data_IF_391359259624
#
_entry.id   IF_391359259624
#
_cell.length_a   1.000
_cell.length_b   1.000
_cell.length_c   1.000
_cell.angle_alpha   90.00
_cell.angle_beta   90.00
_cell.angle_gamma   90.00
#
_symmetry.space_group_name_H-M   'P 1'
#
loop_
_entity.id
_entity.type
_entity.pdbx_description
1 polymer ?
#
# COMPACT_ATOMS: atom_id res chain seq x y z
N UNK A 1 17.20 -16.81 -9.07
CA UNK A 1 16.93 -15.60 -8.89
C UNK A 1 17.43 -14.81 -10.00
N UNK A 2 18.55 -14.68 -10.21
CA UNK A 2 19.08 -13.77 -11.95
C UNK A 2 18.47 -14.81 -13.10
N UNK A 3 17.99 -15.82 -13.17
CA UNK A 3 17.63 -16.72 -14.19
C UNK A 3 16.04 -16.30 -14.51
N UNK A 4 15.39 -16.13 -13.32
CA UNK A 4 13.49 -16.09 -13.20
C UNK A 4 13.82 -14.38 -13.48
N UNK A 5 14.79 -13.53 -13.35
CA UNK A 5 14.78 -11.79 -13.25
C UNK A 5 14.38 -11.65 -14.46
N UNK A 6 16.05 -12.30 -15.04
CA UNK A 6 16.10 -12.40 -16.67
C UNK A 6 14.96 -12.81 -17.81
N UNK A 7 14.31 -14.10 -17.11
CA UNK A 7 12.85 -14.33 -18.00
C UNK A 7 11.69 -13.08 -17.45
N UNK A 8 11.30 -12.24 -16.35
CA UNK A 8 10.98 -11.44 -16.15
C UNK A 8 10.98 -10.09 -17.40
N UNK A 9 12.46 -10.04 -17.43
CA UNK A 9 12.98 -8.70 -17.73
C UNK A 9 12.82 -9.07 -19.45
N UNK A 10 12.67 -10.46 -20.21
CA UNK A 10 12.58 -10.53 -21.31
C UNK A 10 11.31 -10.89 -21.99
N UNK A 11 9.83 -11.22 -20.88
CA UNK A 11 8.90 -11.21 -21.09
C UNK A 11 8.04 -9.81 -20.77
N UNK A 12 8.46 -9.13 -19.99
CA UNK A 12 8.03 -7.46 -20.04
C UNK A 12 9.12 -6.97 -19.20
N UNK A 13 9.64 -6.20 -20.54
CA UNK A 13 11.04 -5.28 -20.57
C UNK A 13 10.20 -3.94 -20.20
N UNK A 14 11.34 -3.34 -19.16
CA UNK A 14 11.20 -2.26 -18.70
C UNK A 14 11.67 -1.13 -19.74
N UNK A 15 10.66 0.15 -19.96
CA UNK A 15 11.32 0.93 -20.59
C UNK A 15 12.74 1.54 -20.91
N UNK A 16 13.61 1.45 -22.17
CA UNK A 16 14.35 1.98 -22.38
C UNK A 16 15.33 2.64 -21.51
N UNK A 17 14.35 3.90 -21.18
CA UNK A 17 15.19 5.09 -20.07
C UNK A 17 15.43 4.24 -18.43
N UNK A 18 15.32 3.29 -18.04
CA UNK A 18 16.06 2.80 -16.75
C UNK A 18 16.91 1.52 -17.12
N UNK A 19 17.72 1.10 -15.96
CA UNK A 19 18.54 0.59 -15.25
C UNK A 19 18.15 -0.73 -15.99
N UNK A 20 19.08 -2.21 -16.06
CA UNK A 20 18.63 -3.38 -15.39
C UNK A 20 18.61 -2.91 -14.13
N UNK A 21 17.59 -3.95 -13.37
CA UNK A 21 17.22 -4.02 -12.29
C UNK A 21 18.80 -4.67 -11.12
N UNK A 22 18.72 -3.69 -10.38
CA UNK A 22 19.66 -4.42 -9.32
C UNK A 22 18.70 -5.12 -8.42
N UNK A 23 19.82 -6.47 -8.03
CA UNK A 23 18.63 -7.31 -6.81
C UNK A 23 19.63 -7.42 -5.93
N UNK A 24 19.02 -7.50 -4.23
CA UNK A 24 18.91 -7.84 -3.15
C UNK A 24 18.48 -9.20 -2.71
N UNK A 25 18.93 -10.31 -2.30
CA UNK A 25 18.19 -11.40 -1.30
C UNK A 25 18.84 -11.82 -0.17
N UNK A 26 18.16 -11.71 0.55
CA UNK A 26 18.37 -12.04 2.04
C UNK A 26 17.36 -13.67 2.82
N UNK A 27 17.74 -14.33 3.49
CA UNK A 27 16.94 -15.58 4.28
C UNK A 27 16.99 -15.10 5.44
N UNK A 28 15.94 -14.86 6.03
CA UNK A 28 16.09 -14.82 7.43
C UNK A 28 15.18 -16.19 8.11
N UNK A 29 16.00 -17.10 8.86
CA UNK A 29 15.75 -18.29 9.62
C UNK A 29 15.50 -18.09 11.13
N UNK A 30 15.28 -17.24 11.43
CA UNK A 30 14.82 -16.96 12.95
C UNK A 30 13.27 -16.86 13.43
N UNK A 31 12.18 -17.01 12.22
CA UNK A 31 11.23 -17.18 12.45
C UNK A 31 10.69 -18.23 12.21
N UNK A 32 11.35 -19.44 12.35
CA UNK A 32 11.26 -20.96 12.35
C UNK A 32 10.36 -21.36 11.04
N UNK A 33 10.19 -20.61 9.94
CA UNK A 33 10.56 -20.86 8.46
C UNK A 33 11.74 -20.20 7.79
N UNK A 34 12.28 -20.25 6.39
CA UNK A 34 12.88 -19.82 6.30
C UNK A 34 12.07 -18.33 5.44
N UNK A 35 12.66 -17.42 5.38
CA UNK A 35 11.59 -16.12 4.97
C UNK A 35 12.43 -15.27 3.95
N UNK A 36 12.45 -15.35 2.68
CA UNK A 36 12.96 -15.12 1.32
C UNK A 36 12.68 -13.20 1.18
N UNK A 37 13.53 -12.37 1.66
CA UNK A 37 13.70 -10.90 1.56
C UNK A 37 13.94 -10.92 -0.14
N UNK A 38 13.03 -10.20 -1.12
CA UNK A 38 13.91 -9.82 -2.39
C UNK A 38 13.74 -8.32 -2.54
N UNK A 39 14.70 -7.91 -2.72
CA UNK A 39 14.59 -6.58 -3.00
C UNK A 39 15.01 -5.79 -4.22
N UNK A 40 15.01 -5.13 -5.18
CA UNK A 40 14.82 -4.46 -6.90
C UNK A 40 15.12 -2.91 -6.56
N UNK A 41 15.91 -2.60 -7.20
CA UNK A 41 16.35 -1.27 -7.56
C UNK A 41 16.80 -1.02 -9.55
N UNK A 42 16.09 -0.08 -9.44
CA UNK A 42 16.50 0.90 -10.50
C UNK A 42 16.81 2.04 -10.77
N UNK A 43 17.42 2.44 -12.02
CA UNK A 43 17.67 3.85 -12.10
C UNK A 43 16.91 4.36 -13.33
N UNK A 44 16.60 5.69 -13.37
CA UNK A 44 16.04 6.53 -14.58
C UNK A 44 17.59 7.33 -15.53
N UNK A 45 17.77 7.69 -16.53
CA UNK A 45 18.52 8.57 -17.06
C UNK A 45 18.74 9.39 -16.16
N UNK A 46 17.67 10.50 -16.12
CA UNK A 46 17.56 11.90 -14.66
C UNK A 46 18.00 11.36 -13.56
N UNK A 47 18.73 10.23 -13.64
CA UNK A 47 18.99 9.90 -12.29
C UNK A 47 17.74 9.22 -10.47
N UNK A 48 16.45 9.51 -11.32
CA UNK A 48 16.07 9.16 -10.23
C UNK A 48 15.84 7.22 -10.00
N UNK A 49 15.70 6.87 -8.64
CA UNK A 49 15.62 5.38 -8.31
C UNK A 49 14.42 5.45 -7.67
N UNK A 50 13.92 3.83 -8.54
CA UNK A 50 12.50 3.09 -7.79
C UNK A 50 13.27 1.89 -7.33
N UNK A 51 12.74 1.32 -6.08
CA UNK A 51 12.92 0.29 -5.47
C UNK A 51 11.32 -0.43 -5.32
N UNK A 52 11.38 -1.64 -5.37
CA UNK A 52 9.96 -2.76 -4.61
C UNK A 52 10.75 -3.89 -4.02
N UNK A 53 9.86 -4.52 -3.52
CA UNK A 53 9.94 -5.71 -2.36
C UNK A 53 9.08 -6.29 -1.95
N UNK A 54 9.87 -7.34 -1.73
CA UNK A 54 8.92 -8.57 -1.22
C UNK A 54 9.07 -9.65 -0.34
N UNK A 55 8.58 -10.06 0.59
CA UNK A 55 8.92 -11.44 1.48
C UNK A 55 7.72 -12.16 1.31
N UNK A 56 8.29 -13.90 1.19
CA UNK A 56 7.54 -15.14 1.04
C UNK A 56 8.37 -15.92 1.86
N UNK A 57 7.66 -16.97 2.79
CA UNK A 57 8.07 -17.94 3.14
C UNK A 57 8.43 -18.85 2.24
N UNK A 58 9.84 -19.79 2.23
CA UNK A 58 10.18 -21.11 1.62
C UNK A 58 10.94 -20.65 0.34
N UNK A 59 10.67 -19.65 -0.14
CA UNK A 59 10.92 -19.20 -1.96
C UNK A 59 10.69 -18.11 -2.08
N UNK A 60 12.05 -17.64 -2.86
CA UNK A 60 12.51 -16.03 -3.09
C UNK A 60 11.02 -15.37 -3.93
N UNK A 61 10.25 -14.43 -3.83
CA UNK A 61 8.90 -13.93 -4.25
C UNK A 61 9.68 -12.57 -5.59
N UNK A 62 10.41 -12.95 -6.38
CA UNK A 62 11.04 -12.27 -6.93
C UNK A 62 9.79 -11.78 -8.10
N UNK A 63 8.72 -12.62 -8.35
CA UNK A 63 8.02 -11.79 -9.40
C UNK A 63 7.12 -10.81 -8.55
N UNK A 64 6.37 -10.81 -7.55
CA UNK A 64 5.80 -10.17 -6.46
C UNK A 64 6.69 -8.65 -6.72
N UNK A 65 7.83 -8.74 -6.29
CA UNK A 65 9.20 -7.14 -6.13
C UNK A 65 8.97 -7.14 -7.94
N UNK A 66 9.06 -7.82 -8.48
CA UNK A 66 9.67 -7.68 -10.07
C UNK A 66 8.31 -6.50 -10.31
N UNK A 67 6.48 -7.14 -9.81
CA UNK A 67 5.43 -6.29 -10.59
C UNK A 67 5.02 -5.43 -9.84
N UNK A 68 5.46 -5.65 -9.03
CA UNK A 68 5.38 -3.76 -7.79
C UNK A 68 6.96 -3.30 -8.52
N UNK A 69 7.66 -3.39 -8.81
CA UNK A 69 8.42 -2.29 -9.37
C UNK A 69 7.68 -1.61 -11.08
N UNK A 70 7.77 -2.54 -11.58
CA UNK A 70 6.28 -2.17 -12.74
C UNK A 70 5.41 -1.28 -12.69
N UNK A 71 4.55 -1.20 -11.69
CA UNK A 71 3.71 -0.75 -10.92
C UNK A 71 4.00 0.73 -11.18
N UNK A 72 5.50 0.98 -10.42
CA UNK A 72 5.58 2.17 -9.58
C UNK A 72 6.61 2.74 -11.02
N UNK A 73 7.37 1.89 -11.99
CA UNK A 73 7.79 2.35 -13.19
C UNK A 73 6.85 3.18 -14.04
N UNK A 74 5.52 2.90 -14.32
CA UNK A 74 4.16 2.77 -15.08
C UNK A 74 3.70 4.23 -15.00
N UNK A 75 3.72 4.59 -13.14
CA UNK A 75 3.55 5.75 -12.81
C UNK A 75 4.35 6.92 -12.87
N UNK A 76 5.63 6.78 -13.07
CA UNK A 76 6.62 7.87 -13.46
C UNK A 76 6.64 7.75 -14.59
N UNK A 77 6.52 7.16 -15.62
CA UNK A 77 5.95 6.82 -17.21
C UNK A 77 5.34 7.67 -17.57
N UNK A 78 3.95 7.55 -17.31
CA UNK A 78 2.80 8.34 -17.28
C UNK A 78 3.00 9.96 -16.83
N UNK A 79 3.55 10.26 -15.63
CA UNK A 79 3.52 11.40 -14.66
C UNK A 79 5.22 12.05 -16.18
N UNK A 80 5.67 10.99 -16.27
CA UNK A 80 6.68 12.17 -17.47
C UNK A 80 5.83 12.74 -18.79
N UNK A 81 5.20 11.80 -19.74
CA UNK A 81 4.98 11.72 -20.40
C UNK A 81 3.10 12.59 -20.44
N UNK A 82 2.69 12.97 -19.17
CA UNK A 82 1.72 14.23 -19.18
C UNK A 82 2.50 15.52 -19.29
N UNK A 83 3.44 15.42 -18.83
CA UNK A 83 4.24 17.06 -18.67
C UNK A 83 4.69 17.13 -20.12
N UNK A 84 4.75 16.25 -21.19
CA UNK A 84 5.00 16.61 -22.07
C UNK A 84 3.83 16.93 -23.14
N UNK A 85 2.89 15.94 -23.15
CA UNK A 85 1.12 15.64 -23.93
C UNK A 85 0.35 16.52 -23.15
N UNK A 86 0.41 17.95 -22.59
CA UNK A 86 -0.76 19.16 -22.36
C UNK A 86 -1.58 18.45 -20.76
N UNK A 87 -1.10 17.48 -20.75
CA UNK A 87 -1.84 16.79 -19.32
C UNK A 87 -3.11 16.30 -19.19
N UNK A 88 -3.62 15.39 -20.70
CA UNK A 88 -4.97 15.10 -20.66
C UNK A 88 -4.80 13.20 -20.52
N UNK A 89 -5.96 12.89 -19.79
CA UNK A 89 -5.75 11.41 -19.63
C UNK A 89 -7.40 10.83 -20.41
N UNK A 90 -7.37 9.60 -20.77
CA UNK A 90 -8.57 8.99 -20.93
C UNK A 90 -9.02 7.92 -19.42
N UNK A 91 -10.43 8.21 -19.13
CA UNK A 91 -11.07 7.95 -17.71
C UNK A 91 -11.87 6.43 -18.68
N UNK A 92 -11.85 5.55 -18.02
CA UNK A 92 -12.47 4.31 -18.35
C UNK A 92 -13.10 3.40 -17.58
N UNK A 93 -14.41 2.82 -18.38
CA UNK A 93 -14.79 1.76 -17.37
C UNK A 93 -14.42 0.80 -16.91
N UNK A 94 -14.20 -0.42 -16.05
CA UNK A 94 -13.34 -1.33 -16.17
C UNK A 94 -13.73 -2.50 -17.14
N UNK A 95 -14.91 -2.33 -18.01
CA UNK A 95 -14.63 -3.21 -18.94
C UNK A 95 -13.52 -2.67 -20.48
N UNK A 96 -13.14 -1.31 -20.15
CA UNK A 96 -11.93 -0.61 -20.63
C UNK A 96 -12.97 0.15 -21.71
N UNK A 97 -14.13 0.55 -21.78
CA UNK A 97 -14.74 1.51 -22.49
C UNK A 97 -14.16 3.16 -22.07
N UNK A 98 -13.84 3.49 -23.05
CA UNK A 98 -13.22 5.33 -22.30
C UNK A 98 -15.08 6.14 -22.29
N UNK A 99 -14.75 6.87 -20.83
CA UNK A 99 -16.45 7.59 -21.00
C UNK A 99 -15.67 8.96 -21.04
N UNK A 100 -14.70 9.46 -20.61
CA UNK A 100 -14.12 10.89 -20.68
C UNK A 100 -13.06 11.17 -20.73
N UNK A 101 -12.35 12.60 -21.36
CA UNK A 101 -11.10 13.16 -21.23
C UNK A 101 -11.02 14.11 -19.60
N UNK A 102 -9.77 14.03 -19.40
CA UNK A 102 -9.73 14.60 -18.17
C UNK A 102 -8.49 14.99 -17.85
N UNK A 103 -7.89 16.51 -17.07
CA UNK A 103 -7.10 16.99 -16.64
C UNK A 103 -5.75 15.55 -15.70
N UNK A 104 -5.05 15.84 -15.79
CA UNK A 104 -3.92 14.52 -14.97
C UNK A 104 -4.02 14.91 -13.73
N UNK A 105 -4.32 16.21 -13.45
CA UNK A 105 -4.39 16.92 -11.77
C UNK A 105 -5.55 16.33 -11.22
N UNK A 106 -6.95 15.72 -11.91
CA UNK A 106 -7.85 14.97 -11.48
C UNK A 106 -7.58 13.78 -10.58
N UNK A 107 -6.69 13.21 -11.14
CA UNK A 107 -6.04 11.55 -11.20
C UNK A 107 -4.61 11.67 -10.12
N UNK A 108 -3.86 12.56 -10.72
CA UNK A 108 -2.54 12.75 -10.21
C UNK A 108 -2.31 13.95 -9.44
N UNK A 109 -3.15 14.03 -8.75
CA UNK A 109 -2.94 15.64 -7.11
C UNK A 109 -1.32 15.82 -7.39
N UNK A 110 -1.45 16.46 -7.48
CA UNK A 110 0.08 18.06 -7.44
C UNK A 110 -0.18 18.48 -5.94
N UNK A 111 0.90 18.88 -5.07
CA UNK A 111 0.76 20.31 -4.50
C UNK A 111 1.16 21.52 -5.39
N UNK A 112 0.40 22.49 -4.78
CA UNK A 112 0.44 24.24 -4.57
C UNK A 112 2.14 24.21 -4.02
N UNK A 113 2.96 23.35 -3.35
CA UNK A 113 4.43 23.21 -3.01
C UNK A 113 4.82 22.34 -3.26
N UNK A 114 5.68 22.17 -4.07
CA UNK A 114 5.80 20.60 -5.55
C UNK A 114 6.98 19.83 -4.15
N UNK A 115 8.19 20.52 -3.10
CA UNK A 115 8.85 20.09 -2.07
C UNK A 115 8.21 19.22 -1.23
N UNK A 116 6.56 19.80 -1.00
CA UNK A 116 6.33 18.82 0.02
C UNK A 116 5.64 17.20 -0.35
N UNK A 117 5.39 17.53 -1.94
CA UNK A 117 4.88 15.91 -2.59
C UNK A 117 4.14 14.91 -1.58
N UNK A 118 2.68 15.16 -1.20
CA UNK A 118 1.99 14.37 -0.30
C UNK A 118 1.14 13.63 -0.72
N UNK A 119 0.89 13.41 -1.98
CA UNK A 119 -0.09 12.83 -2.48
C UNK A 119 0.47 11.80 -2.71
N UNK A 120 -0.08 10.85 -2.49
CA UNK A 120 0.50 9.27 -2.60
C UNK A 120 0.12 9.37 -4.41
N UNK A 121 0.92 8.85 -5.19
CA UNK A 121 0.76 8.95 -6.61
C UNK A 121 0.51 7.26 -7.43
N UNK A 122 0.96 6.00 -6.30
CA UNK A 122 0.77 4.97 -6.60
C UNK A 122 -0.44 4.54 -5.58
N UNK A 123 -1.05 5.40 -5.09
CA UNK A 123 -2.51 4.53 -4.54
C UNK A 123 -3.24 3.97 -5.23
N UNK A 124 -4.17 2.83 -5.08
CA UNK A 124 -4.88 2.66 -6.23
C UNK A 124 -4.16 2.64 -7.48
N UNK A 125 -3.17 1.67 -7.91
CA UNK A 125 -2.68 1.58 -9.18
C UNK A 125 -2.14 -0.08 -8.62
N UNK A 126 -2.63 -0.68 -9.92
CA UNK A 126 -2.34 -1.99 -9.71
C UNK A 126 -1.80 -2.99 -10.99
N UNK A 127 -0.59 -3.91 -11.46
CA UNK A 127 -0.89 -4.81 -12.56
C UNK A 127 -1.30 -6.00 -12.67
N UNK A 128 -1.97 -6.44 -13.64
CA UNK A 128 -2.07 -7.66 -14.02
C UNK A 128 -1.95 -8.16 -15.54
N UNK A 129 -2.03 -9.61 -15.57
CA UNK A 129 -2.41 -9.80 -17.63
C UNK A 129 -2.90 -9.50 -18.38
N UNK A 130 -4.32 -8.65 -17.84
CA UNK A 130 -5.20 -7.80 -18.39
C UNK A 130 -5.89 -6.53 -17.40
N UNK A 131 -6.46 -5.74 -18.04
CA UNK A 131 -7.13 -4.42 -17.76
C UNK A 131 -8.09 -4.93 -16.63
N UNK A 132 -8.83 -5.78 -17.08
CA UNK A 132 -9.90 -5.90 -16.02
C UNK A 132 -9.43 -6.57 -14.43
N UNK A 133 -8.35 -6.88 -14.60
CA UNK A 133 -8.09 -7.48 -13.30
C UNK A 133 -7.26 -6.56 -12.41
N UNK A 134 -6.79 -6.11 -13.59
CA UNK A 134 -5.47 -4.19 -12.86
C UNK A 134 -6.89 -3.54 -12.36
N UNK A 135 -7.93 -3.05 -13.23
CA UNK A 135 -8.68 -2.61 -12.14
C UNK A 135 -9.26 -3.61 -10.86
N UNK A 136 -10.19 -4.33 -10.81
CA UNK A 136 -10.06 -5.40 -9.76
C UNK A 136 -9.18 -4.69 -8.42
N UNK A 137 -7.47 -5.26 -9.18
CA UNK A 137 -6.87 -5.30 -7.97
C UNK A 137 -6.79 -3.80 -7.12
N UNK A 138 -6.88 -2.81 -8.68
CA UNK A 138 -6.24 -1.28 -8.19
C UNK A 138 -7.40 -0.97 -6.86
N UNK A 139 -8.93 -1.43 -7.29
CA UNK A 139 -10.07 -0.96 -6.47
C UNK A 139 -10.08 -1.20 -5.16
N UNK A 140 -9.58 -2.53 -5.22
CA UNK A 140 -9.17 -3.61 -3.73
C UNK A 140 -8.61 -2.27 -2.74
N UNK A 141 -7.03 -1.95 -3.45
CA UNK A 141 -6.28 -1.13 -2.84
C UNK A 141 -6.76 0.04 -2.35
N UNK A 142 -7.79 0.70 -3.70
CA UNK A 142 -8.19 2.01 -2.99
C UNK A 142 -9.68 1.79 -1.43
N UNK A 143 -10.06 0.66 -1.27
CA UNK A 143 -10.83 0.24 -0.99
C UNK A 143 -10.47 0.04 0.63
N UNK A 144 -9.25 -0.43 0.68
CA UNK A 144 -8.70 -0.52 2.22
C UNK A 144 -7.46 0.82 2.34
N UNK A 145 -7.16 1.64 1.58
CA UNK A 145 -7.12 2.71 2.26
C UNK A 145 -7.64 3.74 2.81
N UNK A 146 -9.26 4.43 1.80
CA UNK A 146 -10.06 4.60 2.30
C UNK A 146 -10.45 3.57 3.44
N UNK A 147 -10.66 2.91 3.70
CA UNK A 147 -11.72 2.34 5.10
C UNK A 147 -10.54 2.31 6.46
N UNK A 148 -9.52 2.22 6.05
CA UNK A 148 -8.20 2.53 7.09
C UNK A 148 -8.18 3.77 7.21
N UNK A 149 -7.89 4.63 6.42
CA UNK A 149 -8.32 6.24 6.75
C UNK A 149 -9.35 6.58 7.39
N UNK A 150 -10.64 6.08 7.48
CA UNK A 150 -11.85 6.49 7.69
C UNK A 150 -12.05 5.89 9.00
N UNK A 151 -11.31 4.81 9.76
CA UNK A 151 -11.31 4.47 11.25
C UNK A 151 -10.34 5.06 12.08
N UNK A 152 -9.09 5.52 10.73
CA UNK A 152 -8.38 6.29 11.59
C UNK A 152 -8.81 7.77 12.03
N UNK A 153 -9.39 8.30 10.91
CA UNK A 153 -10.38 9.84 11.29
C UNK A 153 -11.47 9.87 12.23
N UNK A 154 -11.56 8.33 12.93
CA UNK A 154 -12.56 8.47 13.49
C UNK A 154 -14.42 8.57 13.79
N UNK A 155 -14.32 7.31 12.40
CA UNK A 155 -14.93 6.09 11.66
C UNK A 155 -15.55 4.88 12.68
N UNK A 156 -15.58 3.76 12.19
CA UNK A 156 -16.25 2.46 12.57
C UNK A 156 -14.42 2.02 13.20
N UNK A 157 -14.76 1.84 14.27
CA UNK A 157 -13.68 0.82 15.40
C UNK A 157 -13.96 -0.24 14.48
N UNK A 158 -12.42 -0.72 14.47
CA UNK A 158 -11.76 -1.63 13.90
C UNK A 158 -12.47 -3.06 14.76
N UNK A 159 -12.86 -3.74 14.16
CA UNK A 159 -13.57 -5.14 14.84
C UNK A 159 -12.07 -6.07 15.30
N UNK A 160 -11.73 -6.27 16.35
CA UNK A 160 -11.03 -7.36 16.82
C UNK A 160 -11.85 -8.87 16.14
N UNK A 161 -10.47 -9.94 15.45
CA UNK A 161 -10.36 -10.97 15.07
C UNK A 161 -10.16 -12.10 16.00
N UNK A 162 -10.87 -13.29 16.17
CA UNK A 162 -9.98 -14.30 16.77
C UNK A 162 -8.69 -15.05 16.54
N UNK A 163 -7.89 -15.39 17.08
CA UNK A 163 -6.72 -15.60 16.71
C UNK A 163 -6.64 -16.94 15.62
N UNK A 164 -7.45 -17.92 15.81
CA UNK A 164 -7.92 -18.82 15.12
C UNK A 164 -8.01 -18.71 13.54
N UNK A 165 -7.66 -17.23 12.99
CA UNK A 165 -8.14 -16.78 11.58
C UNK A 165 -6.33 -17.30 11.39
N UNK A 166 -5.29 -17.07 11.91
CA UNK A 166 -3.82 -17.12 11.24
C UNK A 166 -3.75 -18.97 11.64
N UNK A 167 -4.73 -19.98 11.67
CA UNK A 167 -4.87 -21.28 11.17
C UNK A 167 -3.98 -21.32 10.21
N UNK A 168 -3.01 -22.13 10.29
CA UNK A 168 -1.51 -22.40 8.68
C UNK A 168 -0.69 -21.41 8.61
N UNK A 169 -0.94 -20.32 9.50
CA UNK A 169 0.32 -19.15 9.24
C UNK A 169 1.69 -19.72 10.11
N UNK A 170 2.53 -20.44 8.71
CA UNK A 170 3.48 -20.89 9.18
C UNK A 170 5.25 -20.63 10.41
N UNK A 171 4.78 -18.96 10.25
CA UNK A 171 5.97 -18.55 11.11
C UNK A 171 5.16 -18.13 12.88
N UNK A 172 3.75 -18.40 12.89
CA UNK A 172 2.77 -18.07 13.95
C UNK A 172 3.57 -18.46 15.05
N UNK A 173 3.76 -19.26 15.02
CA UNK A 173 4.46 -19.95 16.95
C UNK A 173 5.68 -19.22 17.33
N UNK A 174 6.66 -19.14 16.33
CA UNK A 174 8.01 -18.30 16.46
C UNK A 174 7.74 -16.65 16.50
N UNK A 175 6.69 -16.33 15.89
CA UNK A 175 5.93 -14.71 16.12
C UNK A 175 5.65 -14.29 17.20
N UNK A 176 5.05 -15.05 18.22
CA UNK A 176 4.35 -14.91 18.97
C UNK A 176 5.32 -15.14 20.51
N UNK A 177 6.84 -15.76 19.95
CA UNK A 177 7.71 -15.76 21.05
C UNK A 177 7.92 -14.00 21.25
N UNK A 178 7.97 -13.41 20.13
CA UNK A 178 8.56 -11.95 20.22
C UNK A 178 7.61 -10.82 20.29
N UNK A 179 6.39 -11.34 19.78
CA UNK A 179 5.05 -10.40 19.89
C UNK A 179 3.54 -10.61 19.94
N UNK A 180 3.15 -9.63 20.18
CA UNK A 180 1.57 -10.29 20.65
C UNK A 180 0.97 -10.01 19.58
N UNK A 181 0.68 -10.51 18.22
CA UNK A 181 0.01 -10.37 17.54
C UNK A 181 -1.65 -10.10 17.38
N UNK A 182 -2.10 -9.06 17.21
CA UNK A 182 -3.54 -8.70 17.01
C UNK A 182 -3.94 -8.34 15.75
N UNK A 183 -5.60 -8.95 15.34
CA UNK A 183 -6.08 -8.65 13.95
C UNK A 183 -6.93 -8.23 13.98
N UNK A 184 -8.00 -7.11 12.83
CA UNK A 184 -8.67 -6.58 13.17
C UNK A 184 -9.56 -6.49 11.75
N UNK A 185 -10.84 -6.67 11.61
CA UNK A 185 -11.65 -6.19 10.42
C UNK A 185 -11.65 -4.44 10.47
N UNK A 186 -11.37 -3.90 9.15
CA UNK A 186 -11.85 -2.45 9.31
C UNK A 186 -13.55 -2.81 8.38
N UNK A 187 -14.32 -2.81 9.17
CA UNK A 187 -15.66 -2.69 8.52
C UNK A 187 -16.38 -1.35 7.83
N UNK A 188 -16.49 -1.24 6.76
CA UNK A 188 -17.68 -0.18 6.54
C UNK A 188 -19.42 -0.18 7.06
N UNK A 189 -19.81 0.18 7.89
CA UNK A 189 -20.88 0.33 8.29
C UNK A 189 -22.56 0.24 7.33
N UNK A 190 -21.79 0.59 5.57
CA UNK A 190 -23.11 0.45 5.00
C UNK A 190 -22.11 -0.10 3.30
N UNK A 191 -21.78 -1.39 3.89
CA UNK A 191 -21.06 -2.23 2.73
C UNK A 191 -22.23 -3.75 2.79
N UNK A 192 -22.58 -3.90 1.77
CA UNK A 192 -22.94 -5.68 1.69
C UNK A 192 -21.98 -6.26 1.90
N UNK A 193 -22.68 -7.40 2.87
CA UNK A 193 -22.40 -8.72 2.44
C UNK A 193 -20.69 -9.37 1.29
N UNK A 194 -21.25 -8.35 0.15
CA UNK A 194 -20.57 -8.99 -1.06
C UNK A 194 -19.34 -7.35 -1.32
N UNK A 195 -19.26 -6.89 -0.25
CA UNK A 195 -17.96 -5.77 -0.30
C UNK A 195 -16.93 -6.57 0.23
N UNK A 196 -15.73 -6.29 -0.76
CA UNK A 196 -14.47 -6.23 0.20
C UNK A 196 -14.45 -6.41 1.42
N UNK A 197 -13.77 -6.79 1.80
CA UNK A 197 -12.74 -7.10 3.43
C UNK A 197 -11.81 -6.59 3.77
N UNK A 198 -11.31 -5.83 4.59
CA UNK A 198 -10.07 -5.19 4.41
C UNK A 198 -9.93 -5.38 6.31
N UNK A 199 -8.48 -6.18 6.33
CA UNK A 199 -8.14 -6.39 6.87
C UNK A 199 -6.64 -5.47 7.79
N UNK A 200 -6.33 -5.85 9.01
CA UNK A 200 -4.81 -5.31 9.13
C UNK A 200 -4.26 -6.00 10.46
N UNK A 201 -2.93 -6.65 10.63
CA UNK A 201 -2.39 -7.32 10.97
C UNK A 201 -1.44 -6.32 12.46
N UNK A 202 -1.40 -6.69 13.45
CA UNK A 202 -0.32 -5.78 14.04
C UNK A 202 0.43 -6.62 14.96
N UNK A 203 1.77 -6.51 14.80
CA UNK A 203 2.86 -7.21 15.72
C UNK A 203 2.84 -6.26 16.88
N UNK A 204 2.28 -6.09 18.10
CA UNK A 204 2.77 -5.93 18.84
C UNK A 204 4.14 -6.27 19.62
N UNK A 205 5.11 -5.59 19.95
CA UNK A 205 6.35 -6.36 20.49
C UNK A 205 6.69 -6.38 22.22
N UNK A 206 6.70 -8.25 22.63
CA UNK A 206 6.32 -7.92 23.88
C UNK A 206 8.15 -7.80 24.66
N UNK A 207 9.22 -7.27 24.35
CA UNK A 207 10.47 -6.59 24.91
C UNK A 207 10.63 -5.02 24.06
N UNK A 208 11.41 -4.06 24.24
CA UNK A 208 11.27 -3.21 24.11
C UNK A 208 12.59 -2.57 22.71
N UNK A 209 13.61 -4.37 22.64
CA UNK A 209 14.26 -4.17 21.44
C UNK A 209 13.86 -4.88 20.19
N UNK A 210 12.42 -4.64 19.96
CA UNK A 210 12.21 -5.24 18.82
C UNK A 210 10.92 -4.01 18.35
N UNK A 211 11.53 -4.04 17.17
CA UNK A 211 10.06 -2.68 16.38
C UNK A 211 8.88 -3.01 16.24
N UNK A 212 7.81 -2.22 16.35
CA UNK A 212 6.27 -2.60 16.45
C UNK A 212 6.15 -2.91 14.05
N UNK A 213 5.67 -3.56 14.16
CA UNK A 213 5.56 -4.32 12.90
C UNK A 213 4.03 -4.55 12.49
N UNK A 214 3.37 -4.10 11.30
CA UNK A 214 2.14 -4.40 11.02
C UNK A 214 1.80 -4.31 9.50
N UNK A 215 0.91 -4.88 8.55
CA UNK A 215 0.55 -5.13 7.49
C UNK A 215 -0.96 -5.23 7.06
N UNK A 216 -1.34 -4.12 5.89
CA UNK A 216 -3.07 -4.32 5.86
C UNK A 216 -2.81 -5.31 4.63
N UNK A 217 -3.93 -5.75 4.13
CA UNK A 217 -4.38 -6.20 3.26
C UNK A 217 -6.14 -6.06 3.05
N UNK A 218 -6.43 -5.97 1.56
CA UNK A 218 -7.81 -6.46 1.31
C UNK A 218 -8.33 -7.89 0.26
N UNK A 219 -9.15 -8.25 -0.12
CA UNK A 219 -9.83 -9.30 -0.34
C UNK A 219 -11.77 -9.14 -0.90
N UNK A 220 -11.32 -10.05 -1.69
CA UNK A 220 -13.04 -10.73 -2.29
C UNK A 220 -13.79 -11.08 -0.91
N UNK A 221 -12.48 -11.79 0.11
CA UNK A 221 -13.53 -12.98 1.03
C UNK A 221 -11.79 -12.21 2.62
N UNK A 222 -12.62 -12.80 3.37
CA UNK A 222 -11.90 -12.40 4.68
C UNK A 222 -10.90 -13.23 4.64
N UNK A 223 -10.40 -14.53 4.06
CA UNK A 223 -9.38 -15.43 3.73
C UNK A 223 -8.42 -14.53 2.75
N UNK A 224 -8.86 -14.22 2.15
CA UNK A 224 -7.74 -13.20 1.02
C UNK A 224 -7.47 -12.22 1.44
N UNK A 225 -7.88 -11.80 2.24
CA UNK A 225 -7.76 -10.11 3.14
C UNK A 225 -6.72 -10.25 4.08
N UNK A 226 -7.17 -11.42 5.05
CA UNK A 226 -5.98 -12.01 5.86
C UNK A 226 -4.58 -12.47 5.33
N UNK A 227 -4.61 -13.16 4.20
CA UNK A 227 -3.79 -14.03 3.43
C UNK A 227 -2.88 -12.39 3.44
N UNK A 228 -3.16 -11.27 2.69
CA UNK A 228 -2.69 -10.22 2.10
C UNK A 228 -2.19 -9.19 2.66
N UNK A 229 -2.61 -8.83 4.14
CA UNK A 229 -2.22 -9.06 5.40
C UNK A 229 -0.88 -9.87 5.99
N UNK A 230 -1.40 -10.52 5.91
CA UNK A 230 0.16 -11.60 6.31
C UNK A 230 1.15 -11.60 5.76
N UNK A 231 1.11 -11.28 4.08
CA UNK A 231 2.41 -10.93 3.16
C UNK A 231 2.94 -9.56 3.58
N UNK A 232 1.83 -8.44 4.01
CA UNK A 232 2.75 -6.94 4.11
C UNK A 232 3.12 -7.38 5.24
N UNK A 233 2.52 -8.02 5.91
CA UNK A 233 3.29 -7.97 7.72
C UNK A 233 4.39 -8.66 7.73
N UNK A 234 4.43 -9.49 6.66
CA UNK A 234 5.90 -10.29 7.00
C UNK A 234 7.14 -9.89 5.97
N UNK A 235 6.49 -9.21 5.18
CA UNK A 235 7.40 -8.11 4.21
C UNK A 235 8.20 -7.18 5.27
N UNK A 236 7.30 -6.43 6.29
CA UNK A 236 7.62 -5.40 6.80
C UNK A 236 8.60 -5.99 8.07
N UNK A 237 8.33 -7.10 8.67
CA UNK A 237 8.67 -7.95 9.53
C UNK A 237 10.17 -8.41 9.10
N UNK A 238 10.21 -8.79 8.09
CA UNK A 238 11.66 -9.23 7.28
C UNK A 238 12.57 -7.96 7.40
N UNK A 239 12.17 -6.91 6.61
CA UNK A 239 13.23 -6.05 6.59
C UNK A 239 13.61 -5.28 8.10
N UNK A 240 13.06 -5.22 8.79
CA UNK A 240 13.01 -4.82 10.16
C UNK A 240 13.50 -5.88 11.44
N UNK A 241 13.53 -6.98 10.90
CA UNK A 241 13.87 -8.00 12.33
C UNK A 241 15.34 -7.73 13.05
N UNK A 242 16.28 -7.53 12.58
CA UNK A 242 17.40 -7.04 13.14
C UNK A 242 17.62 -5.55 13.34
N UNK A 243 16.48 -4.64 12.52
CA UNK A 243 16.53 -2.92 12.99
C UNK A 243 16.23 -2.91 14.84
N UNK A 244 17.04 -1.55 14.76
CA UNK A 244 16.59 -0.60 16.05
C UNK A 244 16.45 0.73 15.68
N UNK A 245 15.28 1.07 16.46
CA UNK A 245 15.28 2.82 16.42
C UNK A 245 16.17 3.54 17.28
N UNK A 246 16.99 4.09 16.90
CA UNK A 246 17.56 4.84 17.79
C UNK A 246 16.93 5.76 18.13
N UNK A 247 16.37 6.74 17.51
CA UNK A 247 15.83 7.72 17.38
C UNK A 247 14.61 7.72 16.52
N UNK A 248 13.53 9.04 17.04
CA UNK A 248 12.39 9.14 16.36
C UNK A 248 13.13 9.80 15.23
N UNK A 249 12.20 9.50 13.93
CA UNK A 249 12.70 10.50 12.33
C UNK A 249 12.56 12.04 12.54
N UNK A 250 13.17 12.51 11.63
CA UNK A 250 12.55 14.05 11.21
C UNK A 250 11.39 14.08 10.45
N UNK A 251 10.79 15.14 10.91
CA UNK A 251 9.51 15.01 10.36
C UNK A 251 9.65 15.07 8.82
N UNK A 252 9.21 14.35 8.17
CA UNK A 252 9.33 14.49 6.38
C UNK A 252 7.69 13.82 5.58
N UNK A 253 6.91 14.75 5.26
CA UNK A 253 5.85 14.37 4.61
C UNK A 253 6.04 13.34 3.48
N UNK A 254 6.44 12.18 3.66
CA UNK A 254 6.82 10.88 2.72
C UNK A 254 6.37 9.63 3.25
N UNK A 255 6.00 8.93 2.57
CA UNK A 255 5.44 7.87 2.63
C UNK A 255 6.80 6.79 3.73
N UNK A 256 7.55 7.07 4.17
CA UNK A 256 8.62 6.50 5.12
C UNK A 256 8.63 6.89 6.43
N UNK A 257 8.28 8.65 6.30
CA UNK A 257 8.00 8.77 7.73
C UNK A 257 6.57 8.55 8.64
N UNK A 258 5.69 8.29 7.24
CA UNK A 258 4.73 7.65 7.80
C UNK A 258 4.36 6.08 8.57
N UNK A 259 5.88 5.12 7.69
CA UNK A 259 5.50 4.01 8.16
C UNK A 259 6.52 4.54 9.65
N UNK A 260 7.96 5.03 9.67
CA UNK A 260 8.73 4.41 10.61
C UNK A 260 8.40 5.27 12.08
N UNK A 261 7.63 6.55 11.96
CA UNK A 261 7.22 7.47 13.14
C UNK A 261 6.14 6.19 13.85
N UNK A 262 5.94 5.37 13.69
CA UNK A 262 5.14 4.32 14.52
C UNK A 262 5.79 2.73 14.79
N UNK A 263 7.16 2.94 14.54
CA UNK A 263 8.11 1.43 14.45
C UNK A 263 8.63 1.42 16.33
N UNK A 264 8.56 2.41 16.93
CA UNK A 264 9.17 2.94 18.41
C UNK A 264 7.55 2.63 19.34
N UNK A 265 8.21 2.47 20.30
CA UNK A 265 6.53 2.15 21.38
C UNK A 265 5.95 2.95 21.81
N UNK A 266 6.55 4.48 21.45
CA UNK A 266 5.01 5.64 21.36
C UNK A 266 4.21 5.33 20.15
N UNK A 267 4.20 5.24 18.62
CA UNK A 267 4.05 4.60 18.13
C UNK A 267 3.24 3.85 18.05
N UNK A 268 3.33 2.65 18.73
CA UNK A 268 2.43 1.67 18.72
C UNK A 268 1.66 1.31 20.03
N UNK A 269 2.15 2.60 20.99
CA UNK A 269 0.76 3.06 21.60
C UNK A 269 0.22 3.86 21.48
N UNK A 270 0.04 4.94 20.19
CA UNK A 270 -0.87 5.43 19.36
C UNK A 270 -1.66 4.26 18.50
N UNK A 271 -1.41 3.24 17.69
CA UNK A 271 -1.95 2.81 17.25
C UNK A 271 -2.75 1.68 18.12
N UNK A 272 -2.54 1.46 18.96
CA UNK A 272 -2.98 0.57 19.99
C UNK A 272 -4.92 1.48 20.32
N UNK A 273 -4.35 2.83 20.57
CA UNK A 273 -5.66 3.26 21.13
C UNK A 273 -6.54 3.59 19.90
N UNK A 274 -5.84 4.19 18.75
CA UNK A 274 -6.87 3.58 17.68
C UNK A 274 -7.74 2.41 17.76
N UNK A 275 -6.91 1.43 17.94
CA UNK A 275 -7.62 0.22 17.59
C UNK A 275 -8.63 -0.03 19.11
N UNK A 276 -8.40 0.51 19.84
CA UNK A 276 -9.48 0.35 21.10
C UNK A 276 -10.42 1.39 20.99
N UNK A 277 -10.44 2.40 20.18
CA UNK A 277 -11.74 2.99 19.73
C UNK A 277 -11.33 4.78 19.82
N UNK A 278 -10.18 5.24 20.37
CA UNK A 278 -9.99 6.33 20.85
C UNK A 278 -10.19 7.63 19.80
N UNK A 279 -9.97 7.36 18.54
CA UNK A 279 -10.43 7.92 17.85
C UNK A 279 -11.93 8.44 17.57
N UNK A 280 -12.81 7.28 17.83
CA UNK A 280 -14.28 7.32 17.69
C UNK A 280 -15.12 8.83 17.57
N UNK A 281 -15.60 9.66 16.75
CA UNK A 281 -15.86 11.02 16.68
C UNK A 281 -15.29 11.93 16.67
N UNK A 282 -13.56 11.56 16.62
CA UNK A 282 -12.44 12.79 16.28
C UNK A 282 -12.68 13.75 14.94
N UNK A 283 -13.14 13.48 14.01
CA UNK A 283 -13.38 13.95 13.09
C UNK A 283 -14.78 14.17 12.17
N UNK A 284 -15.31 15.31 11.89
CA UNK A 284 -16.50 14.94 11.04
C UNK A 284 -16.73 14.50 9.66
N UNK A 285 -15.80 13.34 9.33
CA UNK A 285 -15.64 12.87 8.29
C UNK A 285 -17.34 12.56 7.90
N UNK A 286 -17.80 12.41 6.71
CA UNK A 286 -19.28 11.34 6.33
C UNK A 286 -18.42 10.04 6.48
N UNK A 287 -18.80 9.41 7.45
CA UNK A 287 -18.43 8.08 7.90
C UNK A 287 -18.29 6.63 6.83
N UNK A 288 -18.51 6.69 5.46
CA UNK A 288 -18.47 6.50 4.16
C UNK A 288 -18.72 7.20 3.05
N UNK A 289 -18.41 7.02 2.37
CA UNK A 289 -18.99 7.25 0.70
C UNK A 289 -20.44 7.45 0.20
N UNK A 290 -20.56 8.31 -0.77
CA UNK A 290 -22.25 8.55 -0.72
C UNK A 290 -22.52 7.76 -1.89
N UNK A 291 -21.90 7.04 -2.49
CA UNK A 291 -22.61 6.83 -4.31
C UNK A 291 -21.96 5.12 -3.83
N UNK A 292 -22.72 4.24 -4.74
CA UNK A 292 -22.38 2.79 -5.13
C UNK A 292 -20.81 2.62 -5.36
N UNK A 293 -20.05 2.18 -4.55
CA UNK A 293 -18.59 1.79 -5.07
C UNK A 293 -18.53 2.18 -7.03
N UNK A 294 -18.68 3.28 -7.50
CA UNK A 294 -18.33 3.85 -8.79
C UNK A 294 -16.76 3.61 -8.84
N UNK A 295 -16.22 2.98 -8.83
CA UNK A 295 -15.24 3.30 -9.85
C UNK A 295 -14.12 3.39 -11.11
N UNK A 296 -14.00 3.95 -11.56
CA UNK A 296 -13.16 4.90 -12.39
C UNK A 296 -11.70 4.54 -12.54
N UNK A 297 -11.45 3.91 -14.36
CA UNK A 297 -9.40 3.95 -14.45
C UNK A 297 -9.52 4.66 -15.41
N UNK A 298 -8.00 4.70 -15.06
CA UNK A 298 -7.20 4.81 -16.13
C UNK A 298 -5.89 3.77 -16.40
N UNK A 299 -5.75 3.70 -17.54
CA UNK A 299 -4.59 2.53 -18.21
C UNK A 299 -3.53 3.58 -18.38
N UNK A 300 -2.04 3.19 -17.49
CA UNK A 300 -1.41 3.74 -17.42
C UNK A 300 -0.15 2.89 -17.73
N UNK A 301 -0.58 1.95 -18.33
CA UNK A 301 0.29 0.49 -19.21
C UNK A 301 1.03 1.34 -19.93
N UNK A 302 3.03 1.05 -20.16
CA UNK A 302 3.90 1.71 -20.50
C UNK A 302 4.00 0.74 -22.03
N UNK A 303 4.06 1.51 -22.83
CA UNK A 303 3.81 1.33 -24.37
C UNK A 303 4.72 0.04 -24.90
N UNK A 304 5.54 -0.44 -24.10
CA UNK A 304 6.40 -1.31 -24.49
C UNK A 304 6.09 -3.13 -24.04
N UNK A 305 5.01 -2.82 -22.70
CA UNK A 305 3.64 -3.74 -22.27
C UNK A 305 2.64 -3.75 -22.72
N UNK A 306 2.45 -3.21 -23.36
CA UNK A 306 0.72 -3.36 -24.25
C UNK A 306 0.46 -4.24 -24.77
N UNK A 307 -0.45 -5.68 -24.43
CA UNK A 307 -0.41 -6.64 -25.09
C UNK A 307 -0.08 -7.76 -24.45
N UNK A 308 0.99 -7.30 -23.12
CA UNK A 308 1.35 -8.73 -22.27
C UNK A 308 0.94 -8.22 -20.92
N UNK A 309 0.98 -6.91 -20.34
CA UNK A 309 0.35 -6.67 -19.23
C UNK A 309 -0.47 -5.33 -19.46
N UNK A 310 -0.95 -5.68 -18.08
CA UNK A 310 -2.04 -4.22 -17.99
C UNK A 310 -1.88 -3.37 -16.59
N UNK A 311 -1.58 -1.78 -16.68
CA UNK A 311 -1.24 -1.44 -15.36
C UNK A 311 -2.60 -0.19 -15.00
N UNK A 312 -3.39 -0.35 -14.30
CA UNK A 312 -4.50 0.51 -13.69
C UNK A 312 -4.25 1.69 -13.13
N UNK A 313 -5.14 2.64 -13.11
CA UNK A 313 -5.47 3.57 -12.15
C UNK A 313 -6.61 3.35 -11.55
N UNK A 314 -7.19 3.17 -10.59
CA UNK A 314 -8.54 3.33 -9.78
C UNK A 314 -8.30 4.48 -9.60
N UNK A 315 -10.27 5.16 -9.52
CA UNK A 315 -10.28 6.80 -9.07
C UNK A 315 -11.51 6.41 -8.77
N UNK A 316 -11.87 6.86 -7.54
CA UNK A 316 -13.04 7.02 -6.62
C UNK A 316 -13.25 8.51 -6.03
N UNK A 317 -14.16 9.11 -6.95
CA UNK A 317 -14.18 10.73 -5.92
C UNK A 317 -14.63 10.61 -4.51
N UNK A 318 -15.20 9.30 -3.98
CA UNK A 318 -15.86 9.38 -2.72
C UNK A 318 -15.40 8.63 -1.70
N UNK A 319 -14.30 8.62 -2.07
CA UNK A 319 -12.63 7.89 -1.35
C UNK A 319 -11.82 8.99 -0.80
N UNK A 320 -11.02 8.76 -0.10
CA UNK A 320 -9.76 9.42 0.44
C UNK A 320 -9.09 9.49 0.21
N UNK A 321 -8.31 10.53 -0.73
CA UNK A 321 -6.83 10.46 -0.72
C UNK A 321 -5.46 9.82 0.00
N UNK A 322 -5.40 9.30 -0.46
CA UNK A 322 -3.57 9.01 0.75
C UNK A 322 -2.54 10.03 0.29
N UNK A 323 -2.51 11.12 1.50
CA UNK A 323 -2.02 12.27 1.60
C UNK A 323 -1.14 12.18 2.92
N UNK A 324 0.38 12.27 2.97
CA UNK A 324 1.24 12.36 3.60
C UNK A 324 1.75 14.30 4.17
N UNK A 325 2.10 13.79 5.31
CA UNK A 325 2.73 14.88 6.37
C UNK A 325 1.12 15.50 7.16
N UNK A 326 1.21 16.48 7.60
CA UNK A 326 -0.05 17.37 7.93
C UNK A 326 -1.12 17.35 6.97
N UNK A 327 -1.26 16.98 5.14
CA UNK A 327 -1.60 17.44 4.32
C UNK A 327 -3.56 17.59 4.73
N UNK A 328 -3.96 16.43 5.43
CA UNK A 328 -5.74 16.13 5.79
C UNK A 328 -6.00 17.61 6.41
N UNK A 329 -5.11 18.38 7.03
CA UNK A 329 -5.96 19.43 7.71
C UNK A 329 -6.26 20.44 6.58
N UNK A 330 -5.97 20.44 5.42
CA UNK A 330 -6.51 21.40 4.57
C UNK A 330 -7.97 20.43 3.65
N UNK A 331 -8.09 18.80 3.93
CA UNK A 331 -9.19 18.25 4.11
C UNK A 331 -9.84 18.34 5.21
N UNK A 332 -9.64 18.55 6.52
CA UNK A 332 -10.43 18.33 7.83
C UNK A 332 -9.78 19.45 8.45
N UNK A 333 -10.01 20.85 8.50
CA UNK A 333 -9.46 21.75 9.06
C UNK A 333 -9.78 21.73 10.95
N UNK A 334 -10.55 21.13 11.01
CA UNK A 334 -11.21 20.34 12.67
C UNK A 334 -10.15 19.22 13.08
N UNK A 335 -9.25 18.78 12.21
CA UNK A 335 -8.02 17.26 12.39
C UNK A 335 -8.00 17.93 14.12
N UNK A 336 -8.00 16.55 15.21
CA UNK A 336 -6.78 17.11 16.06
C UNK A 336 -5.72 16.77 15.78
N UNK A 337 -4.47 17.43 16.32
CA UNK A 337 -3.36 17.60 16.01
C UNK A 337 -2.49 15.37 16.12
N UNK A 338 -3.33 14.70 16.90
CA UNK A 338 -2.68 13.31 17.56
C UNK A 338 -3.31 12.48 16.07
N UNK A 339 -4.09 12.94 14.95
CA UNK A 339 -4.46 12.37 13.66
C UNK A 339 -3.96 12.81 12.63
N UNK A 340 -3.08 13.79 13.32
CA UNK A 340 -2.33 14.22 11.14
C UNK A 340 -1.43 13.11 10.89
N UNK A 341 -0.58 12.32 11.59
CA UNK A 341 0.20 11.35 11.20
C UNK A 341 -0.84 9.92 11.30
N UNK A 342 -0.95 9.01 9.88
CA UNK A 342 -1.73 8.07 9.77
C UNK A 342 -0.86 6.87 9.82
N UNK A 343 -1.20 5.78 10.01
CA UNK A 343 -0.05 4.47 9.68
C UNK A 343 0.03 3.89 8.88
N UNK A 344 -0.61 4.75 7.56
CA UNK A 344 -0.62 3.95 5.92
C UNK A 344 0.02 4.36 5.17
N UNK A 345 0.77 3.73 4.20
CA UNK A 345 2.25 4.75 3.47
C UNK A 345 2.13 3.42 1.62
#
# INVERSE_FOLDING_TARGET
MKILLNEYLNNYPLPPEWSVPESFHEVLSELGSPVHLVGLSIRHQDGRIVTASAAQINTPPVDRAFFELVERVSVLEILTKMKRDKHRLHIRTAAGAMLREVIAESVFPEDTTPEKSRYSKSNGVATFSDFSGACDRASLELIERDRLLRSWFGGPIPQRLPDSIHAGWEIRDHLTQHYSPETYLFEDSRSSPDSAQVVGIFCFPKNKDRLFVFGFGSGSNLADAVSHAQNECLQRLGFLWDQQMTEAPPFSPTPNYHQEVFLGQEGAAKVRCWLDGAHRGKAPLETAPKHKEEFLFVDITPENLVGKLAVAKAIAPDRLPLIFGHGYQELIPQLSPELFIHPIA
#
